data_IF_675643668839
#
_entry.id   IF_675643668839
#
_cell.length_a   1.000
_cell.length_b   1.000
_cell.length_c   1.000
_cell.angle_alpha   90.00
_cell.angle_beta   90.00
_cell.angle_gamma   90.00
#
_symmetry.space_group_name_H-M   'P 1'
#
loop_
_entity.id
_entity.type
_entity.pdbx_description
1 polymer ?
#
# COMPACT_ATOMS: atom_id res chain seq x y z
N UNK A 1 10.11 -17.56 -3.70
CA UNK A 1 10.21 -16.85 -5.13
C UNK A 1 11.52 -15.57 -4.48
N UNK A 2 12.20 -15.18 -4.68
CA UNK A 2 13.63 -14.00 -4.67
C UNK A 2 12.40 -12.53 -4.95
N UNK A 3 13.07 -11.92 -4.95
CA UNK A 3 12.97 -10.22 -5.50
C UNK A 3 12.93 -10.20 -7.05
N UNK A 4 14.58 -11.03 -7.46
CA UNK A 4 14.24 -10.80 -8.80
C UNK A 4 13.30 -12.22 -9.83
N UNK A 5 12.94 -13.65 -8.91
CA UNK A 5 11.77 -14.08 -9.34
C UNK A 5 10.53 -13.07 -9.50
N UNK A 6 9.97 -12.65 -8.70
CA UNK A 6 9.21 -11.51 -8.61
C UNK A 6 8.94 -10.51 -9.58
N UNK A 7 10.06 -10.32 -10.22
CA UNK A 7 10.25 -8.79 -11.10
C UNK A 7 10.00 -9.97 -12.62
N UNK A 8 10.46 -10.62 -12.64
CA UNK A 8 10.32 -11.59 -13.92
C UNK A 8 8.61 -12.27 -13.84
N UNK A 9 8.32 -12.78 -13.12
CA UNK A 9 7.15 -12.97 -12.77
C UNK A 9 5.87 -11.80 -13.54
N UNK A 10 6.41 -10.69 -12.80
CA UNK A 10 5.58 -9.40 -13.29
C UNK A 10 5.73 -9.36 -14.70
N UNK A 11 7.05 -9.21 -15.11
CA UNK A 11 6.83 -9.05 -16.31
C UNK A 11 6.37 -9.73 -17.53
N UNK A 12 6.34 -11.23 -17.20
CA UNK A 12 5.74 -12.04 -18.08
C UNK A 12 4.21 -11.89 -18.18
N UNK A 13 3.67 -11.37 -16.46
CA UNK A 13 2.30 -11.29 -16.47
C UNK A 13 1.83 -9.88 -17.10
N UNK A 14 2.50 -8.95 -17.38
CA UNK A 14 2.13 -7.63 -17.79
C UNK A 14 2.37 -8.03 -19.52
N UNK A 15 2.96 -8.90 -19.87
CA UNK A 15 3.69 -9.10 -21.08
C UNK A 15 5.05 -8.07 -21.87
N UNK A 16 5.83 -7.43 -20.43
CA UNK A 16 7.09 -6.63 -21.15
C UNK A 16 8.47 -7.34 -21.00
N UNK A 17 8.62 -6.91 -22.25
CA UNK A 17 9.94 -7.40 -22.52
C UNK A 17 11.06 -6.92 -21.88
N UNK A 18 12.33 -7.59 -21.48
CA UNK A 18 13.34 -7.70 -21.17
C UNK A 18 13.92 -6.37 -21.57
N UNK A 19 14.06 -5.62 -22.56
CA UNK A 19 14.65 -4.51 -23.26
C UNK A 19 13.78 -3.08 -22.80
N UNK A 20 12.29 -3.55 -23.10
CA UNK A 20 11.48 -2.50 -22.32
C UNK A 20 11.45 -1.61 -20.90
N UNK A 21 12.02 -2.49 -20.45
CA UNK A 21 12.03 -2.55 -18.93
C UNK A 21 13.30 -2.09 -18.35
N UNK A 22 14.23 -2.29 -19.16
CA UNK A 22 15.74 -1.35 -19.35
C UNK A 22 15.72 -0.40 -19.40
N UNK A 23 15.02 0.08 -20.50
CA UNK A 23 14.96 1.33 -20.90
C UNK A 23 13.67 2.54 -20.01
N UNK A 24 12.91 1.92 -19.13
CA UNK A 24 12.11 2.55 -18.31
C UNK A 24 12.50 2.30 -17.27
N UNK A 25 13.12 1.41 -16.45
CA UNK A 25 14.03 2.03 -15.02
C UNK A 25 15.23 2.22 -15.50
N UNK A 26 16.13 2.55 -16.31
CA UNK A 26 17.75 2.88 -17.02
C UNK A 26 18.50 1.85 -15.82
N UNK A 27 18.09 0.69 -15.96
CA UNK A 27 18.97 -0.54 -15.38
C UNK A 27 19.62 -1.02 -16.79
N UNK A 28 20.89 -1.55 -16.55
CA UNK A 28 20.66 -2.08 -17.85
C UNK A 28 20.69 -3.37 -17.96
N UNK A 29 20.47 -3.99 -19.64
CA UNK A 29 19.97 -5.37 -19.66
C UNK A 29 20.78 -6.16 -18.98
N UNK A 30 22.25 -6.25 -19.15
CA UNK A 30 23.58 -7.27 -18.87
C UNK A 30 22.91 -7.76 -17.37
N UNK A 31 22.27 -6.29 -16.27
CA UNK A 31 22.50 -6.39 -14.92
C UNK A 31 21.04 -6.75 -14.72
N UNK A 32 20.26 -7.09 -15.56
CA UNK A 32 18.88 -7.53 -15.69
C UNK A 32 19.27 -9.45 -15.30
N UNK A 33 19.58 -9.54 -16.76
CA UNK A 33 19.84 -10.57 -17.04
C UNK A 33 20.94 -11.68 -16.09
N UNK A 34 21.92 -10.62 -15.09
CA UNK A 34 22.32 -11.39 -14.41
C UNK A 34 21.71 -11.87 -13.05
N UNK A 35 20.65 -10.85 -12.66
CA UNK A 35 19.59 -11.33 -11.73
C UNK A 35 19.31 -12.81 -11.68
N UNK A 36 18.89 -13.29 -13.24
CA UNK A 36 18.38 -14.83 -13.05
C UNK A 36 19.11 -15.44 -13.66
N UNK A 37 20.71 -15.83 -13.87
CA UNK A 37 21.27 -16.16 -14.27
C UNK A 37 21.97 -16.44 -12.31
N UNK A 38 22.90 -15.22 -12.10
CA UNK A 38 23.87 -15.52 -10.88
C UNK A 38 22.77 -15.46 -9.44
N UNK A 39 20.98 -15.47 -9.78
CA UNK A 39 20.37 -15.49 -8.45
C UNK A 39 20.66 -14.20 -8.16
N UNK A 40 20.86 -13.20 -8.52
CA UNK A 40 21.13 -11.91 -7.55
C UNK A 40 19.77 -11.26 -7.63
N UNK A 41 19.53 -9.94 -6.53
CA UNK A 41 18.34 -9.02 -6.53
C UNK A 41 19.12 -7.89 -6.72
N UNK A 42 18.02 -7.30 -7.52
CA UNK A 42 17.93 -5.58 -7.05
C UNK A 42 18.76 -4.90 -5.79
N UNK A 43 19.49 -4.20 -6.18
CA UNK A 43 20.02 -3.25 -5.29
C UNK A 43 18.69 -2.62 -4.91
N UNK A 44 18.73 -2.04 -3.31
CA UNK A 44 17.14 -1.35 -2.63
C UNK A 44 17.55 0.04 -3.58
N UNK A 45 18.17 1.01 -3.97
CA UNK A 45 17.81 2.43 -4.69
C UNK A 45 17.21 1.56 -6.08
N UNK A 46 17.14 0.61 -6.14
CA UNK A 46 16.32 0.27 -7.60
C UNK A 46 15.02 -0.16 -7.13
N UNK A 47 14.50 -0.46 -6.25
CA UNK A 47 13.17 -1.25 -5.91
C UNK A 47 12.48 0.17 -6.26
N UNK A 48 12.48 1.17 -5.88
CA UNK A 48 11.74 2.28 -6.02
C UNK A 48 10.49 2.53 -7.86
N UNK A 49 11.82 2.32 -8.03
CA UNK A 49 12.12 2.89 -9.88
C UNK A 49 10.99 1.11 -10.49
N UNK A 50 11.41 0.22 -9.48
CA UNK A 50 11.29 -1.36 -10.55
C UNK A 50 9.60 -1.62 -10.14
N UNK A 51 9.24 -0.61 -8.81
CA UNK A 51 8.12 -1.07 -8.80
C UNK A 51 7.04 -0.01 -9.27
N UNK A 52 7.01 1.68 -9.71
CA UNK A 52 7.15 1.83 -10.78
C UNK A 52 6.48 2.15 -11.89
N UNK A 53 7.52 1.24 -12.78
CA UNK A 53 7.86 0.84 -13.88
C UNK A 53 6.82 -0.53 -13.74
N UNK A 54 6.97 -1.34 -13.35
CA UNK A 54 5.85 -3.08 -13.11
C UNK A 54 4.42 -2.91 -12.55
N UNK A 55 4.02 -1.11 -11.73
CA UNK A 55 2.78 -1.02 -11.01
C UNK A 55 2.44 -2.32 -9.87
N UNK A 56 3.14 -2.13 -9.05
CA UNK A 56 3.73 -3.17 -8.21
C UNK A 56 3.72 -2.25 -6.89
N UNK A 57 3.53 -2.36 -5.52
CA UNK A 57 3.99 -1.71 -4.12
C UNK A 57 5.32 -2.41 -3.61
N UNK A 58 6.35 -2.14 -3.20
CA UNK A 58 7.36 -2.33 -2.21
C UNK A 58 7.25 -3.51 -1.74
N UNK A 59 5.84 -3.22 -0.99
CA UNK A 59 6.08 -5.04 0.11
C UNK A 59 5.64 -6.10 -0.89
N UNK A 60 4.93 -5.89 -1.66
CA UNK A 60 4.67 -6.84 -3.00
C UNK A 60 6.18 -7.50 -3.34
N UNK A 61 7.28 -6.68 -3.64
CA UNK A 61 8.16 -6.94 -4.52
C UNK A 61 9.03 -7.70 -3.72
N UNK A 62 9.33 -7.26 -2.31
CA UNK A 62 10.38 -7.36 -1.56
C UNK A 62 9.67 -8.78 -0.65
N UNK A 63 8.62 -8.78 -0.23
CA UNK A 63 7.92 -9.97 0.84
C UNK A 63 6.80 -10.84 0.11
N UNK A 64 6.56 -10.82 -1.36
CA UNK A 64 5.38 -11.59 -2.10
C UNK A 64 4.41 -11.64 -1.58
N UNK A 65 3.85 -11.14 -0.19
CA UNK A 65 2.76 -11.02 -0.01
C UNK A 65 1.74 -10.04 -1.11
N UNK A 66 0.66 -10.77 -1.85
CA UNK A 66 -0.22 -10.17 -2.44
C UNK A 66 -1.04 -9.69 -1.90
N UNK A 67 -1.44 -8.52 -1.66
CA UNK A 67 -2.72 -8.02 -1.34
C UNK A 67 -3.92 -8.52 -1.63
N UNK A 68 -3.82 -10.06 -1.96
CA UNK A 68 -4.95 -10.62 -2.51
C UNK A 68 -5.84 -11.45 -1.41
N UNK A 69 -4.83 -12.09 -0.09
CA UNK A 69 -5.31 -12.32 1.04
C UNK A 69 -5.36 -11.03 1.58
N UNK A 70 -6.49 -11.20 2.70
CA UNK A 70 -6.90 -10.36 4.12
C UNK A 70 -5.51 -9.99 5.14
N UNK A 71 -4.54 -10.24 4.83
CA UNK A 71 -3.39 -9.78 5.67
C UNK A 71 -2.47 -9.03 5.22
N UNK A 72 -2.66 -8.46 4.12
CA UNK A 72 -2.36 -6.95 3.98
C UNK A 72 -2.50 -6.47 4.89
N UNK A 73 -1.76 -5.12 5.69
CA UNK A 73 -2.61 -4.09 6.58
C UNK A 73 -3.20 -3.23 5.21
N UNK A 74 -4.63 -3.78 4.96
CA UNK A 74 -5.55 -2.64 4.79
C UNK A 74 -5.44 -1.31 5.21
N UNK A 75 -4.81 -0.45 4.34
CA UNK A 75 -4.80 0.86 4.35
C UNK A 75 -6.82 1.31 5.09
N UNK A 76 -7.10 1.28 6.44
CA UNK A 76 -8.30 1.68 6.66
C UNK A 76 -8.41 2.85 6.89
N UNK A 77 -8.23 3.94 5.98
CA UNK A 77 -8.29 5.09 5.76
C UNK A 77 -9.32 5.31 5.11
N UNK A 78 -10.23 6.33 5.60
CA UNK A 78 -11.58 7.20 5.81
C UNK A 78 -11.01 8.44 5.08
N UNK A 79 -11.18 8.51 3.80
CA UNK A 79 -11.08 10.00 2.80
C UNK A 79 -12.66 10.66 3.29
N UNK A 80 -12.25 11.80 3.99
CA UNK A 80 -13.28 12.84 4.21
C UNK A 80 -13.24 14.49 3.62
N UNK A 81 -13.55 14.74 2.94
CA UNK A 81 -13.97 16.42 2.46
C UNK A 81 -13.76 16.86 4.15
N UNK A 82 -13.38 17.95 3.98
CA UNK A 82 -13.21 18.85 5.54
C UNK A 82 -14.53 20.15 4.78
N UNK A 83 -14.91 19.85 4.24
CA UNK A 83 -16.38 20.78 3.84
C UNK A 83 -17.68 20.56 4.24
N UNK A 84 -17.09 18.87 4.65
CA UNK A 84 -18.50 18.37 4.99
C UNK A 84 -18.82 17.96 6.47
N UNK A 85 -20.50 17.81 6.68
CA UNK A 85 -20.21 17.88 8.30
C UNK A 85 -19.86 16.61 9.45
N UNK A 86 -19.33 15.39 8.48
CA UNK A 86 -18.21 14.57 9.08
C UNK A 86 -16.83 14.99 9.19
N UNK A 87 -16.27 16.18 7.74
CA UNK A 87 -14.72 16.93 8.27
C UNK A 87 -14.95 17.91 9.56
N UNK A 88 -16.06 18.43 9.41
CA UNK A 88 -16.30 19.27 10.70
C UNK A 88 -16.18 18.91 12.14
N UNK A 89 -16.90 17.61 11.91
CA UNK A 89 -16.87 17.09 13.39
C UNK A 89 -15.48 16.20 13.76
N UNK A 90 -14.54 15.72 12.42
CA UNK A 90 -13.44 15.53 12.81
C UNK A 90 -12.29 16.71 13.19
N UNK A 91 -12.60 17.95 12.46
CA UNK A 91 -11.66 19.25 12.64
C UNK A 91 -11.94 19.51 14.13
N UNK A 92 -12.96 19.58 14.49
CA UNK A 92 -13.79 19.97 15.94
C UNK A 92 -13.19 19.51 17.02
N UNK A 93 -13.24 18.16 16.64
CA UNK A 93 -12.77 16.66 17.76
C UNK A 93 -11.18 16.79 18.17
N UNK A 94 -10.34 17.54 16.63
CA UNK A 94 -9.35 17.52 16.67
C UNK A 94 -8.68 18.81 17.68
N UNK A 95 -9.27 19.80 17.90
CA UNK A 95 -9.06 20.93 19.12
C UNK A 95 -10.01 20.53 20.37
N UNK A 96 -10.20 19.98 20.47
CA UNK A 96 -10.83 19.56 21.99
C UNK A 96 -9.82 19.19 22.93
N UNK A 97 -9.66 19.03 24.16
CA UNK A 97 -8.95 18.93 25.54
C UNK A 97 -9.45 17.55 25.27
N UNK A 98 -8.72 16.59 26.41
CA UNK A 98 -8.78 15.39 26.58
C UNK A 98 -10.31 15.09 27.30
N UNK A 99 -10.82 15.84 28.52
CA UNK A 99 -12.13 15.60 29.05
C UNK A 99 -13.19 15.99 27.94
N UNK A 100 -13.54 16.85 26.95
CA UNK A 100 -14.04 17.19 26.14
C UNK A 100 -14.05 15.93 24.77
N UNK A 101 -13.02 15.44 24.71
CA UNK A 101 -13.18 13.95 23.92
C UNK A 101 -13.65 12.60 24.77
N UNK A 102 -13.32 12.73 25.76
CA UNK A 102 -13.99 11.48 26.76
C UNK A 102 -15.00 11.17 26.63
N UNK A 103 -15.94 12.84 27.07
CA UNK A 103 -17.66 12.88 26.68
C UNK A 103 -18.11 13.20 25.53
N UNK A 104 -17.42 13.31 24.04
CA UNK A 104 -18.11 13.10 23.12
C UNK A 104 -18.31 11.27 22.82
N UNK A 105 -17.23 10.62 23.03
CA UNK A 105 -17.25 9.00 22.97
C UNK A 105 -18.22 8.13 23.36
N UNK A 106 -18.42 9.21 25.04
CA UNK A 106 -19.25 8.20 25.60
C UNK A 106 -20.93 8.52 25.09
N UNK A 107 -21.08 9.86 24.49
CA UNK A 107 -22.00 9.75 23.74
C UNK A 107 -22.07 8.96 22.56
N UNK A 108 -21.21 8.73 21.75
CA UNK A 108 -20.71 8.07 20.58
C UNK A 108 -21.12 6.59 20.68
N UNK A 109 -20.79 6.13 22.04
CA UNK A 109 -20.73 4.20 22.34
C UNK A 109 -22.59 4.40 23.07
N UNK A 110 -23.15 5.26 23.73
CA UNK A 110 -24.44 5.04 23.96
C UNK A 110 -25.43 4.80 22.73
N UNK A 111 -25.13 5.72 21.65
CA UNK A 111 -26.07 5.56 20.46
C UNK A 111 -25.90 4.39 19.74
N UNK A 112 -24.38 3.93 19.68
CA UNK A 112 -24.02 2.80 18.75
C UNK A 112 -24.71 1.45 19.45
N UNK A 113 -25.02 1.58 20.93
CA UNK A 113 -25.35 0.05 21.74
C UNK A 113 -26.88 0.66 21.30
N UNK A 114 -27.76 1.74 21.42
CA UNK A 114 -29.21 1.58 21.32
C UNK A 114 -29.63 1.36 19.63
N UNK A 115 -28.36 1.88 19.13
CA UNK A 115 -28.59 1.03 17.61
C UNK A 115 -29.10 -0.54 17.33
N UNK A 116 -27.98 -0.73 17.72
CA UNK A 116 -27.26 -2.72 18.27
C UNK A 116 -28.85 -3.09 18.82
N UNK A 117 -29.24 -2.62 20.06
CA UNK A 117 -30.28 -2.77 20.60
C UNK A 117 -31.57 -2.78 20.21
N UNK A 118 -31.81 -2.29 18.67
CA UNK A 118 -33.08 -2.24 18.03
C UNK A 118 -33.10 -3.26 16.61
N UNK A 119 -32.16 -3.83 16.21
CA UNK A 119 -32.10 -4.81 15.63
C UNK A 119 -32.07 -6.35 16.41
#
# INVERSE_FOLDING_TARGET
>A
MTISDRVFYRLKEIGMPQREFSEKTGIAQSTISEWKSKRTNPTSEKIMIICKVLDVTPEWLLSGVENTGNKGNKLNLILVDRNTEVGEVLTTYNKLDENSRARLMGYMTALNEAIKNKK
#
